data_IF_956667005222
#
_entry.id   IF_956667005222
#
_cell.length_a   1.000
_cell.length_b   1.000
_cell.length_c   1.000
_cell.angle_alpha   90.00
_cell.angle_beta   90.00
_cell.angle_gamma   90.00
#
_symmetry.space_group_name_H-M   'P 1'
#
loop_
_entity.id
_entity.type
_entity.pdbx_description
1 polymer ?
#
# COMPACT_ATOMS: atom_id res chain seq x y z
N UNK A 1 10.03 -19.55 -16.23
CA UNK A 1 9.16 -17.90 -16.08
C UNK A 1 9.61 -17.10 -16.21
N UNK A 2 9.51 -15.67 -17.20
CA UNK A 2 9.51 -14.87 -17.45
C UNK A 2 9.75 -13.76 -16.49
N UNK A 3 11.00 -12.81 -16.64
CA UNK A 3 11.12 -11.58 -15.53
C UNK A 3 9.57 -10.91 -15.02
N UNK A 4 9.46 -10.85 -16.14
CA UNK A 4 7.86 -10.37 -16.04
C UNK A 4 6.50 -10.95 -15.41
N UNK A 5 6.37 -12.02 -15.61
CA UNK A 5 5.33 -13.36 -15.28
C UNK A 5 5.59 -13.11 -13.54
N UNK A 6 6.95 -13.28 -12.80
CA UNK A 6 7.07 -13.09 -12.15
C UNK A 6 6.76 -11.64 -11.18
N UNK A 7 7.04 -10.65 -11.41
CA UNK A 7 6.70 -9.56 -11.64
C UNK A 7 5.12 -9.43 -11.48
N UNK A 8 4.59 -9.69 -11.67
CA UNK A 8 2.53 -9.95 -11.91
C UNK A 8 2.40 -10.57 -10.70
N UNK A 9 2.83 -11.71 -10.30
CA UNK A 9 2.96 -12.68 -9.48
C UNK A 9 3.16 -12.04 -8.12
N UNK A 10 4.06 -11.15 -8.08
CA UNK A 10 4.71 -10.19 -6.94
C UNK A 10 3.64 -9.44 -6.62
N UNK A 11 3.14 -8.63 -7.70
CA UNK A 11 2.52 -7.53 -7.42
C UNK A 11 0.86 -8.24 -7.24
N UNK A 12 0.31 -9.28 -7.62
CA UNK A 12 -0.99 -9.48 -7.16
C UNK A 12 -1.16 -10.34 -5.47
N UNK A 13 0.57 -11.25 -5.43
CA UNK A 13 0.89 -11.75 -3.82
C UNK A 13 0.43 -10.92 -3.51
N UNK A 14 0.93 -9.45 -3.40
CA UNK A 14 1.26 -8.14 -2.59
C UNK A 14 -0.20 -7.59 -2.45
N UNK A 15 -0.80 -7.49 -3.70
CA UNK A 15 -2.21 -7.24 -3.28
C UNK A 15 -3.19 -8.11 -2.32
N UNK A 16 -3.18 -9.37 -2.25
CA UNK A 16 -3.33 -10.38 -1.79
C UNK A 16 -2.94 -9.88 -0.13
N UNK A 17 -1.59 -9.97 0.38
CA UNK A 17 -1.02 -9.46 1.78
C UNK A 17 -1.67 -8.41 2.04
N UNK A 18 -1.85 -7.18 1.59
CA UNK A 18 -2.32 -5.98 2.01
C UNK A 18 -3.75 -6.71 2.36
N UNK A 19 -4.60 -7.01 1.49
CA UNK A 19 -6.11 -7.40 1.93
C UNK A 19 -6.17 -7.93 3.18
N UNK A 20 -5.45 -9.07 3.23
CA UNK A 20 -5.23 -9.82 4.68
C UNK A 20 -4.59 -9.09 5.75
N UNK A 21 -3.79 -8.23 5.78
CA UNK A 21 -2.96 -7.45 6.49
C UNK A 21 -3.87 -6.17 6.89
N UNK A 22 -4.60 -5.74 5.79
CA UNK A 22 -6.05 -4.70 6.48
C UNK A 22 -6.97 -5.48 7.25
N UNK A 23 -7.36 -6.51 7.22
CA UNK A 23 -8.34 -7.45 7.97
C UNK A 23 -7.60 -7.97 9.54
N UNK A 24 -6.43 -7.96 9.36
CA UNK A 24 -5.95 -8.16 10.94
C UNK A 24 -5.67 -6.94 11.61
N UNK A 25 -5.31 -5.90 10.96
CA UNK A 25 -5.30 -4.43 11.88
C UNK A 25 -6.36 -4.04 12.15
N UNK A 26 -7.58 -4.50 10.84
CA UNK A 26 -8.96 -3.84 11.76
C UNK A 26 -9.32 -4.74 13.02
N UNK A 27 -8.87 -5.77 12.79
CA UNK A 27 -9.45 -6.64 14.31
C UNK A 27 -8.69 -6.56 15.34
N UNK A 28 -8.06 -5.32 15.34
CA UNK A 28 -6.60 -4.80 16.66
C UNK A 28 -6.81 -3.20 16.65
N UNK A 29 -7.19 -2.70 15.43
CA UNK A 29 -7.33 -1.33 15.26
C UNK A 29 -8.17 -0.76 16.27
N UNK A 30 -8.89 -0.76 16.77
CA UNK A 30 -9.51 -0.28 17.97
C UNK A 30 -8.76 -0.15 19.49
N UNK A 31 -7.63 -0.88 19.64
CA UNK A 31 -6.76 -0.38 20.88
C UNK A 31 -5.87 0.54 20.49
N UNK A 32 -4.88 0.90 19.09
CA UNK A 32 -4.51 1.68 19.18
C UNK A 32 -4.74 2.77 18.43
N UNK A 33 -4.18 4.55 18.09
CA UNK A 33 -3.93 5.21 17.83
C UNK A 33 -3.93 5.05 16.06
N UNK A 34 -4.17 5.56 15.03
CA UNK A 34 -3.63 5.32 13.94
C UNK A 34 -1.68 5.53 13.52
N UNK A 35 -1.50 6.81 13.78
CA UNK A 35 0.18 7.25 14.29
C UNK A 35 0.70 6.14 14.78
N UNK A 36 -0.13 5.54 16.52
CA UNK A 36 0.67 4.29 16.68
C UNK A 36 0.50 3.17 16.03
N UNK A 37 0.10 3.12 15.16
CA UNK A 37 0.00 1.84 14.11
C UNK A 37 0.46 1.72 13.21
N UNK A 38 1.12 2.80 12.90
CA UNK A 38 2.08 3.33 11.39
C UNK A 38 3.42 3.33 12.29
N UNK A 39 3.33 3.44 13.72
CA UNK A 39 4.81 4.12 14.11
C UNK A 39 5.21 2.19 14.47
N UNK A 40 4.32 1.58 15.39
CA UNK A 40 4.66 0.32 15.31
C UNK A 40 4.96 -0.60 14.36
N UNK A 41 3.79 -0.50 13.66
CA UNK A 41 4.15 -1.21 12.13
C UNK A 41 5.78 -1.29 11.45
N UNK A 42 6.01 0.15 11.31
CA UNK A 42 7.66 0.47 10.63
C UNK A 42 8.29 0.05 11.87
N UNK A 43 8.85 0.04 12.85
CA UNK A 43 9.59 -0.44 14.10
C UNK A 43 9.77 -2.30 13.73
N UNK A 44 8.43 -2.63 13.82
CA UNK A 44 8.57 -4.31 13.73
C UNK A 44 9.39 -4.52 12.02
N UNK A 45 8.32 -4.29 11.01
CA UNK A 45 8.72 -4.71 9.92
C UNK A 45 10.36 -3.91 9.86
N UNK A 46 11.15 -3.12 10.13
CA UNK A 46 12.56 -3.04 10.28
C UNK A 46 13.46 -3.83 11.02
N UNK A 47 12.73 -4.39 12.41
CA UNK A 47 13.50 -5.28 13.02
C UNK A 47 13.22 -6.56 12.33
N UNK A 48 12.50 -6.85 11.78
CA UNK A 48 12.57 -7.95 11.31
C UNK A 48 12.82 -8.15 9.55
N UNK A 49 13.03 -7.59 8.84
CA UNK A 49 14.10 -7.17 8.04
C UNK A 49 15.41 -6.60 7.92
N UNK A 50 15.71 -6.29 9.64
CA UNK A 50 16.86 -5.90 9.41
C UNK A 50 17.78 -7.71 10.46
N UNK A 51 16.62 -8.42 10.78
CA UNK A 51 16.88 -9.73 11.24
C UNK A 51 17.52 -10.64 9.82
N UNK A 52 16.33 -10.70 9.08
CA UNK A 52 16.79 -11.11 7.28
C UNK A 52 17.87 -10.66 6.83
N UNK A 53 18.83 -9.38 6.49
CA UNK A 53 19.37 -8.95 5.86
C UNK A 53 20.88 -9.37 6.89
N UNK A 54 20.44 -9.27 8.16
CA UNK A 54 21.92 -9.76 8.88
C UNK A 54 21.82 -10.83 8.72
N UNK A 55 21.46 -12.01 8.87
CA UNK A 55 21.82 -13.05 8.26
C UNK A 55 22.17 -13.36 6.57
N UNK A 56 21.28 -12.91 5.83
CA UNK A 56 21.36 -12.74 4.15
C UNK A 56 22.67 -12.31 3.64
N UNK A 57 23.49 -11.22 4.69
CA UNK A 57 24.54 -10.55 3.78
C UNK A 57 23.90 -9.07 3.94
N UNK A 58 24.55 -8.15 4.08
CA UNK A 58 24.20 -6.67 3.48
C UNK A 58 24.98 -6.30 2.43
N UNK A 59 25.23 -5.91 1.32
CA UNK A 59 25.53 -5.18 0.80
C UNK A 59 25.20 -3.72 0.92
N UNK A 60 26.67 -2.77 1.68
CA UNK A 60 26.49 -1.69 1.63
C UNK A 60 25.59 -0.77 0.18
N UNK A 61 24.34 0.38 0.11
CA UNK A 61 24.17 0.95 -0.70
C UNK A 61 24.95 2.33 -1.15
N UNK A 62 25.11 2.19 -2.45
CA UNK A 62 25.38 3.42 -2.80
C UNK A 62 24.52 4.86 -2.29
N UNK A 63 25.52 5.82 -2.64
CA UNK A 63 24.90 7.04 -1.72
C UNK A 63 23.67 7.22 -2.82
N UNK A 64 23.55 7.39 -3.97
CA UNK A 64 23.01 7.76 -5.21
C UNK A 64 21.22 7.12 -4.82
N UNK A 65 21.49 5.75 -5.13
CA UNK A 65 19.84 4.96 -5.07
C UNK A 65 19.57 5.44 -3.16
N UNK A 66 20.45 5.62 -1.83
CA UNK A 66 19.85 5.72 -0.49
C UNK A 66 19.36 7.02 -0.26
N UNK A 67 19.41 8.04 -1.32
CA UNK A 67 18.95 9.20 -1.37
C UNK A 67 17.23 9.45 -1.55
N UNK A 68 17.15 8.78 -2.74
CA UNK A 68 15.87 8.30 -3.47
C UNK A 68 15.29 7.50 -2.70
N UNK A 69 15.73 6.76 -2.10
CA UNK A 69 14.98 5.41 -1.52
C UNK A 69 14.64 6.31 0.09
N UNK A 70 14.98 7.14 0.61
CA UNK A 70 15.11 7.62 1.91
C UNK A 70 13.93 8.89 1.73
N UNK A 71 13.98 9.27 0.40
CA UNK A 71 12.86 10.40 -0.02
C UNK A 71 11.71 9.39 -0.02
N UNK A 72 11.80 8.60 -0.91
CA UNK A 72 10.30 7.88 -1.04
C UNK A 72 9.85 7.09 0.52
N UNK A 73 10.67 6.89 1.02
CA UNK A 73 9.94 5.94 2.59
C UNK A 73 9.84 7.38 3.03
N UNK A 74 10.18 8.24 3.26
CA UNK A 74 9.77 9.41 4.26
C UNK A 74 8.52 10.11 3.40
N UNK A 75 8.56 10.35 2.07
CA UNK A 75 6.94 10.83 1.99
C UNK A 75 6.12 9.67 1.56
N UNK A 76 6.34 8.52 1.57
CA UNK A 76 5.21 7.57 1.52
C UNK A 76 4.53 7.51 2.75
N UNK A 77 5.71 7.01 3.48
CA UNK A 77 5.16 6.06 5.15
C UNK A 77 4.96 7.76 5.98
N UNK A 78 5.46 8.19 6.19
CA UNK A 78 5.75 9.33 7.15
C UNK A 78 4.94 10.46 6.62
N UNK A 79 4.62 11.00 5.44
CA UNK A 79 3.59 11.92 5.18
C UNK A 79 2.45 11.51 4.43
N UNK A 80 2.88 10.14 3.39
CA UNK A 80 1.46 9.48 2.81
C UNK A 80 0.50 8.77 4.30
N UNK A 81 0.81 8.17 4.61
CA UNK A 81 0.32 7.61 6.06
C UNK A 81 -0.20 8.72 6.92
N UNK A 82 0.93 9.51 7.26
CA UNK A 82 -0.51 10.68 8.41
C UNK A 82 -1.27 11.08 7.70
N UNK A 83 -1.11 11.93 6.13
CA UNK A 83 -2.21 12.63 5.94
C UNK A 83 -3.71 11.52 5.31
N UNK A 84 -3.06 10.41 5.26
CA UNK A 84 -4.21 8.82 5.04
C UNK A 84 -4.45 9.19 6.42
N UNK A 85 -4.41 8.87 7.57
CA UNK A 85 -4.85 8.82 9.40
C UNK A 85 -5.83 9.95 9.36
N UNK A 86 -5.19 11.18 8.71
CA UNK A 86 -5.50 12.46 8.90
C UNK A 86 -6.86 12.67 8.14
N UNK A 87 -6.62 12.18 7.02
CA UNK A 87 -8.31 12.14 6.13
C UNK A 87 -9.47 11.15 6.89
N UNK A 88 -8.72 9.97 7.35
CA UNK A 88 -9.72 9.09 7.91
C UNK A 88 -10.40 9.30 8.90
N UNK A 89 -10.13 10.16 9.85
CA UNK A 89 -10.38 11.18 11.10
C UNK A 89 -11.43 11.89 10.59
N UNK A 90 -11.39 12.16 9.10
CA UNK A 90 -12.04 13.45 8.92
C UNK A 90 -13.58 12.89 7.66
N UNK A 91 -12.77 12.32 7.06
CA UNK A 91 -13.81 11.23 5.97
C UNK A 91 -14.14 10.21 6.41
N UNK A 92 -15.58 9.89 6.06
CA UNK A 92 -16.49 8.56 6.28
C UNK A 92 -15.57 7.42 5.51
N UNK A 93 -15.53 6.20 6.24
CA UNK A 93 -14.14 5.34 5.62
C UNK A 93 -14.49 4.89 4.00
N UNK A 94 -15.86 5.54 3.73
CA UNK A 94 -15.88 4.61 1.92
C UNK A 94 -15.54 5.84 1.27
N UNK A 95 -15.76 7.38 1.63
CA UNK A 95 -15.39 8.32 0.97
C UNK A 95 -13.73 8.51 0.68
N UNK A 96 -12.95 7.93 2.09
CA UNK A 96 -11.70 7.85 1.70
C UNK A 96 -11.45 6.70 0.54
N UNK A 97 -11.96 5.48 0.59
CA UNK A 97 -11.49 4.45 0.25
C UNK A 97 -11.79 4.85 -1.79
N UNK A 98 -12.45 5.61 -1.91
CA UNK A 98 -12.93 6.30 -3.54
C UNK A 98 -11.97 7.25 -3.90
N UNK A 99 -11.29 7.81 -2.93
CA UNK A 99 -9.90 8.47 -2.87
C UNK A 99 -9.02 8.21 -3.09
N UNK A 100 -8.43 6.86 -2.57
CA UNK A 100 -7.30 6.28 -2.58
C UNK A 100 -7.52 5.50 -3.83
N UNK A 101 -8.67 5.04 -4.50
CA UNK A 101 -8.58 4.62 -6.19
C UNK A 101 -8.13 5.83 -7.42
N UNK A 102 -8.02 6.78 -6.56
CA UNK A 102 -7.30 7.72 -7.53
C UNK A 102 -5.81 7.75 -7.33
N UNK A 103 -5.16 6.75 -6.30
CA UNK A 103 -3.29 6.48 -6.34
C UNK A 103 -2.76 6.02 -7.39
N UNK A 104 -3.50 5.26 -8.02
CA UNK A 104 -3.28 4.20 -9.31
C UNK A 104 -3.29 5.25 -10.81
N UNK A 105 -3.93 5.92 -10.45
CA UNK A 105 -4.29 6.68 -11.65
C UNK A 105 -3.06 8.13 -11.58
N UNK A 106 -3.62 8.53 -10.46
CA UNK A 106 -2.01 9.28 -10.36
C UNK A 106 -0.79 8.78 -10.52
N UNK A 107 -0.60 7.33 -10.35
CA UNK A 107 0.83 6.74 -9.89
C UNK A 107 0.81 6.48 -11.57
N UNK A 108 -0.19 6.06 -12.45
CA UNK A 108 0.05 6.24 -14.16
C UNK A 108 0.45 7.20 -14.74
N UNK A 109 -0.47 8.07 -14.46
CA UNK A 109 0.04 9.80 -15.27
C UNK A 109 1.40 10.17 -14.68
N UNK A 110 1.85 10.20 -13.14
CA UNK A 110 3.06 10.16 -12.89
C UNK A 110 4.21 9.70 -13.48
N UNK A 111 4.13 8.23 -14.16
CA UNK A 111 4.87 7.47 -14.39
C UNK A 111 4.91 7.38 -16.37
N UNK A 112 3.90 8.31 -16.88
CA UNK A 112 4.04 8.75 -18.14
C UNK A 112 4.54 10.03 -18.43
N UNK A 113 4.67 10.61 -17.38
CA UNK A 113 5.41 12.44 -17.30
C UNK A 113 6.50 12.24 -16.93
N UNK A 114 7.02 11.16 -16.07
CA UNK A 114 8.26 11.32 -15.10
C UNK A 114 9.53 10.00 -15.23
N UNK A 115 8.83 8.81 -15.87
CA UNK A 115 9.48 7.57 -15.79
C UNK A 115 9.48 7.14 -17.55
N UNK A 116 8.80 8.22 -18.33
CA UNK A 116 8.31 7.84 -19.76
C UNK A 116 8.19 6.38 -19.88
N UNK A 117 7.19 5.85 -19.14
CA UNK A 117 6.45 5.23 -19.62
C UNK A 117 5.67 4.99 -20.38
N UNK A 118 5.60 3.67 -21.58
CA UNK A 118 4.35 4.23 -22.50
C UNK A 118 4.13 2.63 -22.99
N UNK A 119 2.90 2.37 -21.89
CA UNK A 119 2.22 0.94 -22.16
C UNK A 119 1.64 0.91 -23.37
N UNK A 120 1.78 -0.25 -24.47
CA UNK A 120 0.96 -0.61 -25.32
C UNK A 120 -0.30 -0.31 -25.88
N UNK A 121 -1.36 -0.51 -26.42
CA UNK A 121 -2.49 -0.67 -26.45
C UNK A 121 -3.40 -1.46 -25.55
N UNK A 122 -2.71 -2.79 -26.00
CA UNK A 122 -3.59 -3.82 -24.89
C UNK A 122 -3.24 -3.36 -23.54
N UNK A 123 -1.95 -3.22 -22.92
CA UNK A 123 -2.00 -2.63 -21.51
C UNK A 123 -2.79 -1.63 -21.50
N UNK A 124 -2.99 -0.49 -22.25
CA UNK A 124 -4.22 0.34 -21.82
C UNK A 124 -5.34 -0.23 -21.45
N UNK A 125 -5.72 -1.44 -22.14
CA UNK A 125 -6.99 -2.23 -21.97
C UNK A 125 -7.45 -2.86 -20.84
N UNK A 126 -5.87 -3.46 -20.33
CA UNK A 126 -5.93 -4.42 -18.96
C UNK A 126 -6.15 -3.07 -17.98
N UNK A 127 -5.22 -2.11 -18.01
CA UNK A 127 -5.54 -1.07 -16.95
C UNK A 127 -6.84 -0.45 -16.85
N UNK A 128 -7.58 -0.39 -17.92
CA UNK A 128 -8.71 -0.01 -18.16
C UNK A 128 -10.27 -0.66 -17.65
N UNK A 129 -9.77 -2.03 -17.39
CA UNK A 129 -10.41 -3.03 -16.88
C UNK A 129 -10.30 -3.32 -15.56
N UNK A 130 -8.94 -3.70 -14.93
CA UNK A 130 -8.35 -3.48 -13.45
C UNK A 130 -9.09 -2.11 -12.76
N UNK A 131 -8.90 -0.78 -13.27
CA UNK A 131 -9.18 0.12 -12.76
C UNK A 131 -10.83 0.68 -12.46
N UNK A 132 -11.55 0.34 -13.49
CA UNK A 132 -13.30 -0.32 -13.85
C UNK A 132 -13.58 -1.34 -13.04
N UNK A 133 -13.24 -2.62 -13.16
CA UNK A 133 -13.57 -3.79 -12.37
C UNK A 133 -13.72 -3.33 -10.69
N UNK A 134 -12.27 -2.79 -10.26
CA UNK A 134 -11.99 -2.16 -8.80
C UNK A 134 -13.37 -1.34 -8.58
N UNK A 135 -13.14 0.36 -9.46
CA UNK A 135 -14.31 0.88 -9.10
C UNK A 135 -15.59 0.56 -8.89
N UNK A 136 -15.96 -0.61 -9.84
CA UNK A 136 -17.13 -1.09 -9.99
C UNK A 136 -17.77 -1.77 -8.89
N UNK A 137 -16.33 -2.71 -7.53
CA UNK A 137 -16.59 -3.61 -6.37
C UNK A 137 -17.36 -2.70 -5.16
N UNK A 138 -16.60 -1.13 -5.90
CA UNK A 138 -17.24 0.15 -4.61
C UNK A 138 -18.30 0.77 -4.86
N UNK A 139 -18.75 0.47 -6.09
CA UNK A 139 -20.33 1.21 -6.63
C UNK A 139 -21.48 1.58 -5.23
N UNK A 140 -21.70 0.36 -4.78
CA UNK A 140 -22.83 0.56 -4.18
C UNK A 140 -22.39 0.87 -2.76
N UNK A 141 -21.42 1.16 -2.37
CA UNK A 141 -20.69 1.43 -0.82
C UNK A 141 -20.91 3.23 -1.12
N UNK A 142 -21.01 3.62 -2.26
CA UNK A 142 -20.64 5.13 -2.75
C UNK A 142 -21.93 5.88 -2.86
N UNK A 143 -23.11 4.68 -2.81
CA UNK A 143 -24.41 5.31 -3.30
C UNK A 143 -25.12 5.86 -1.97
N UNK A 144 -24.49 4.53 -0.51
CA UNK A 144 -25.09 4.80 0.65
C UNK A 144 -25.13 5.80 1.33
N UNK A 145 -24.45 7.05 0.74
CA UNK A 145 -23.99 8.23 1.79
C UNK A 145 -23.72 9.44 1.17
N UNK A 146 -25.23 10.66 1.06
CA UNK A 146 -25.55 11.48 0.95
C UNK A 146 -25.71 12.71 1.82
N UNK A 147 -25.64 12.46 2.90
CA UNK A 147 -25.61 13.05 4.00
C UNK A 147 -24.13 13.58 4.87
N UNK A 148 -24.07 14.65 4.52
CA UNK A 148 -23.19 15.81 6.19
C UNK A 148 -22.33 16.50 5.86
N UNK A 149 -22.40 17.57 6.01
CA UNK A 149 -21.76 18.83 5.45
C UNK A 149 -20.31 19.09 6.55
N UNK A 150 -18.69 19.48 6.27
CA UNK A 150 -17.62 19.35 7.03
C UNK A 150 -16.62 18.99 6.50
N UNK A 151 -16.64 19.10 4.92
CA UNK A 151 -15.61 17.79 3.98
C UNK A 151 -14.17 18.61 3.66
N UNK A 152 -13.87 19.92 3.68
CA UNK A 152 -12.97 20.52 3.15
C UNK A 152 -11.25 19.94 3.70
N UNK A 153 -11.28 20.01 5.09
CA UNK A 153 -9.58 19.52 5.25
C UNK A 153 -9.69 18.00 5.05
N UNK A 154 -10.30 17.50 5.38
CA UNK A 154 -10.64 15.37 5.31
C UNK A 154 -10.01 15.66 3.91
N UNK A 155 -10.92 15.99 2.77
CA UNK A 155 -10.84 16.01 1.53
C UNK A 155 -8.86 16.47 1.02
N UNK A 156 -8.76 17.57 1.43
CA UNK A 156 -7.28 18.10 1.15
C UNK A 156 -6.24 16.96 1.72
N UNK A 157 -6.87 15.96 3.11
CA UNK A 157 -5.80 15.29 3.52
C UNK A 157 -5.80 14.52 2.96
N UNK A 158 -6.82 13.54 2.06
CA UNK A 158 -6.85 12.28 1.54
C UNK A 158 -6.04 13.07 0.11
N UNK A 159 -6.38 13.96 -0.55
CA UNK A 159 -5.70 14.37 -1.89
C UNK A 159 -4.18 14.10 -1.74
N UNK A 160 -4.08 15.03 -0.74
CA UNK A 160 -2.14 14.86 -0.33
C UNK A 160 -2.19 13.49 0.45
N UNK A 161 -2.23 12.71 0.52
CA UNK A 161 -2.06 11.70 0.93
C UNK A 161 -1.54 10.42 -0.41
N UNK A 162 -2.64 10.90 -1.39
CA UNK A 162 -2.98 10.33 -2.56
C UNK A 162 -1.35 10.27 -3.38
N UNK A 163 -1.45 12.34 -3.69
CA UNK A 163 0.17 12.62 -4.29
C UNK A 163 1.51 12.07 -3.05
N UNK A 164 1.44 12.32 -2.24
CA UNK A 164 2.02 11.54 -1.77
C UNK A 164 3.20 10.42 -1.61
N UNK A 165 1.92 9.23 -1.98
CA UNK A 165 1.87 8.05 -1.90
C UNK A 165 2.22 7.59 -3.35
N UNK A 166 1.38 8.51 -4.24
CA UNK A 166 2.44 7.85 -6.13
C UNK A 166 4.00 8.69 -6.17
N UNK A 167 3.60 9.93 -5.62
CA UNK A 167 5.04 10.33 -5.61
C UNK A 167 6.23 9.73 -4.93
N UNK A 168 5.91 8.45 -4.25
CA UNK A 168 6.73 7.88 -3.30
C UNK A 168 7.02 6.87 -4.06
N UNK A 169 5.99 6.05 -4.77
CA UNK A 169 6.18 5.13 -6.07
C UNK A 169 7.00 5.20 -6.86
N UNK A 170 7.29 6.36 -7.65
CA UNK A 170 7.63 7.12 -8.66
C UNK A 170 9.70 7.29 -8.25
N UNK A 171 9.10 7.90 -6.71
CA UNK A 171 10.63 7.90 -6.37
C UNK A 171 11.08 7.03 -6.30
N UNK A 172 10.71 5.82 -5.51
CA UNK A 172 11.41 4.22 -5.41
C UNK A 172 11.37 3.66 -6.23
N UNK A 173 10.69 3.40 -7.60
CA UNK A 173 11.63 3.14 -9.02
C UNK A 173 12.83 3.60 -9.47
N UNK A 174 13.10 4.68 -9.19
CA UNK A 174 14.53 5.15 -9.57
C UNK A 174 15.64 4.59 -8.38
N UNK A 175 15.12 4.59 -7.42
CA UNK A 175 16.27 4.22 -6.13
C UNK A 175 16.40 2.69 -6.32
N UNK A 176 15.49 2.05 -7.18
CA UNK A 176 15.44 0.61 -7.34
C UNK A 176 16.68 -0.08 -8.19
N UNK A 177 16.97 0.73 -9.20
CA UNK A 177 18.10 0.27 -10.36
C UNK A 177 18.92 -0.63 -9.85
N UNK A 178 19.73 0.00 -8.86
CA UNK A 178 20.91 -0.82 -8.25
C UNK A 178 20.85 -1.15 -6.77
N UNK A 179 19.73 -1.67 -6.42
CA UNK A 179 19.52 -2.38 -4.89
C UNK A 179 18.26 -3.17 -4.82
N UNK A 180 18.35 -4.61 -4.37
CA UNK A 180 17.73 -5.50 -4.09
C UNK A 180 16.02 -4.76 -3.34
N UNK A 181 15.15 -5.58 -4.20
CA UNK A 181 13.79 -5.29 -3.48
C UNK A 181 13.85 -5.24 -2.02
N UNK A 182 14.95 -6.63 -1.36
CA UNK A 182 14.79 -6.43 0.38
C UNK A 182 14.95 -5.16 1.26
N UNK A 183 16.69 -5.00 0.59
CA UNK A 183 17.17 -3.69 0.59
C UNK A 183 16.72 -2.34 0.87
N UNK A 184 16.10 -2.65 -0.36
CA UNK A 184 14.92 -1.14 -0.93
C UNK A 184 13.70 -1.09 0.11
N UNK A 185 13.12 -1.87 0.31
CA UNK A 185 11.97 -1.97 1.37
C UNK A 185 12.54 -1.51 2.92
N UNK A 186 13.26 -2.00 3.54
CA UNK A 186 14.38 -2.10 4.82
C UNK A 186 15.21 -0.15 4.67
N UNK A 187 15.10 -0.04 3.54
CA UNK A 187 15.95 1.67 3.69
C UNK A 187 14.37 2.35 3.79
N UNK A 188 13.34 2.34 2.83
CA UNK A 188 12.23 2.72 3.17
C UNK A 188 11.55 3.34 4.24
N UNK A 189 11.52 1.46 5.02
CA UNK A 189 10.93 1.38 6.06
C UNK A 189 11.83 1.93 7.13
N UNK A 190 12.79 2.23 7.40
CA UNK A 190 14.45 3.07 8.51
C UNK A 190 13.50 4.53 8.31
N UNK A 191 13.56 5.21 6.53
CA UNK A 191 13.36 6.41 6.84
C UNK A 191 12.32 6.63 7.07
N UNK A 192 10.99 6.15 6.89
CA UNK A 192 9.31 6.06 7.13
C UNK A 192 9.39 5.74 8.44
N UNK A 193 10.30 4.98 9.44
CA UNK A 193 10.23 5.36 10.76
C UNK A 193 11.29 6.16 11.57
N UNK A 194 11.74 6.59 10.61
CA UNK A 194 12.52 7.90 11.53
C UNK A 194 11.71 9.36 11.64
N UNK A 195 10.80 9.57 10.06
CA UNK A 195 9.84 10.56 10.66
C UNK A 195 8.92 10.11 11.44
N UNK A 196 8.47 8.93 11.72
CA UNK A 196 7.11 8.90 12.35
C UNK A 196 7.97 9.03 13.94
N UNK A 197 9.12 8.52 14.19
CA UNK A 197 9.57 8.64 15.52
C UNK A 197 10.22 10.19 16.11
N UNK A 198 10.23 11.20 14.81
CA UNK A 198 10.57 12.43 14.88
C UNK A 198 9.23 13.14 15.75
N UNK A 199 7.69 12.47 14.95
CA UNK A 199 6.50 13.02 15.39
C UNK A 199 5.94 12.21 16.70
N UNK A 200 6.36 11.04 16.89
CA UNK A 200 6.16 10.99 17.80
C UNK A 200 7.12 11.63 19.39
N UNK A 201 8.22 11.66 19.01
CA UNK A 201 9.02 12.63 20.48
C UNK A 201 8.53 14.11 19.99
N UNK A 202 8.33 14.86 19.27
CA UNK A 202 7.91 16.44 19.49
C UNK A 202 6.23 16.48 20.20
N UNK A 203 5.32 14.93 19.73
CA UNK A 203 4.11 15.37 20.69
C UNK A 203 4.56 14.28 21.78
N UNK A 204 5.36 13.98 22.84
CA UNK A 204 5.81 13.04 23.45
C UNK A 204 4.77 11.82 23.76
N UNK A 205 4.82 11.13 22.69
CA UNK A 205 3.29 10.24 22.41
C UNK A 205 3.94 9.29 22.59
N UNK A 206 5.29 8.46 22.06
CA UNK A 206 5.82 7.05 22.47
C UNK A 206 5.16 6.61 23.45
N UNK A 207 5.46 6.71 24.70
CA UNK A 207 4.84 5.92 25.80
C UNK A 207 3.60 4.93 25.54
N UNK A 208 2.34 6.23 24.91
CA UNK A 208 1.38 6.15 24.78
C UNK A 208 1.12 5.15 23.88
N UNK A 209 1.55 5.30 22.50
CA UNK A 209 1.74 4.69 21.30
C UNK A 209 2.39 2.80 21.54
N UNK A 210 3.23 2.74 22.24
CA UNK A 210 3.74 1.36 22.71
C UNK A 210 2.95 0.44 23.78
N UNK A 211 2.31 1.19 24.68
CA UNK A 211 1.40 1.02 25.71
C UNK A 211 0.50 -0.36 25.53
N UNK A 212 -0.30 -0.48 24.11
CA UNK A 212 -1.31 -1.79 24.40
C UNK A 212 -0.43 -3.02 23.84
N UNK A 213 0.62 -2.93 23.24
CA UNK A 213 1.58 -4.05 22.96
C UNK A 213 2.34 -4.87 24.26
N UNK A 214 1.53 -4.61 25.47
CA UNK A 214 2.10 -4.65 26.85
C UNK A 214 0.82 -5.89 27.13
N UNK A 215 0.15 -5.77 26.48
CA UNK A 215 -0.93 -7.35 26.67
C UNK A 215 -0.61 -8.34 25.33
N UNK A 216 -0.11 -9.30 25.56
CA UNK A 216 0.57 -10.65 24.82
C UNK A 216 -0.53 -11.09 23.75
N UNK A 217 -2.09 -11.14 23.71
CA UNK A 217 -2.65 -11.48 22.96
C UNK A 217 -2.42 -10.63 21.68
N UNK A 218 -2.60 -8.73 21.99
CA UNK A 218 -2.92 -7.81 21.27
C UNK A 218 -1.45 -8.19 19.99
N UNK A 219 -0.36 -8.44 21.21
CA UNK A 219 1.17 -8.00 20.74
C UNK A 219 1.21 -8.80 19.50
N UNK A 220 1.15 -10.74 19.61
CA UNK A 220 1.15 -11.41 18.74
C UNK A 220 0.31 -11.57 17.73
N UNK A 221 -1.31 -11.06 17.45
CA UNK A 221 -1.67 -10.49 16.68
C UNK A 221 -1.06 -9.61 15.85
N UNK A 222 -0.66 -8.29 16.42
CA UNK A 222 0.02 -6.97 15.93
C UNK A 222 1.29 -7.61 14.95
N UNK A 223 1.90 -8.52 15.38
CA UNK A 223 3.21 -9.49 15.33
C UNK A 223 3.25 -10.18 13.38
N UNK A 224 2.19 -10.68 13.30
CA UNK A 224 1.84 -11.72 12.86
C UNK A 224 1.05 -10.84 11.59
N UNK A 225 0.38 -9.55 12.03
CA UNK A 225 0.21 -8.43 10.45
C UNK A 225 0.93 -8.11 9.87
N UNK A 226 2.33 -7.21 10.48
CA UNK A 226 3.34 -6.96 10.32
C UNK A 226 4.10 -7.95 9.43
N UNK A 227 4.50 -9.17 9.42
CA UNK A 227 5.31 -9.89 9.05
C UNK A 227 4.31 -10.31 7.64
N UNK A 228 3.25 -10.30 7.98
CA UNK A 228 2.07 -10.54 6.22
C UNK A 228 2.78 -9.33 5.62
N UNK A 229 2.30 -7.45 6.12
CA UNK A 229 2.45 -6.72 5.73
C UNK A 229 3.86 -6.30 5.01
N UNK A 230 4.61 -6.76 5.59
CA UNK A 230 6.21 -6.20 5.52
C UNK A 230 7.18 -7.23 4.58
N UNK A 231 6.47 -8.41 4.26
CA UNK A 231 7.14 -9.50 3.30
C UNK A 231 6.20 -9.94 2.31
N UNK A 232 4.59 -9.64 2.60
CA UNK A 232 3.46 -9.91 1.46
C UNK A 232 3.42 -8.39 1.25
N UNK A 233 3.26 -7.59 1.86
CA UNK A 233 2.61 -6.22 1.42
C UNK A 233 4.18 -4.97 0.88
N UNK A 234 4.80 -4.63 1.39
CA UNK A 234 5.99 -4.24 1.01
C UNK A 234 6.99 -4.60 -0.05
N UNK A 235 7.73 -6.01 0.60
CA UNK A 235 8.82 -6.45 -0.21
C UNK A 235 8.43 -6.91 -1.30
N UNK A 236 7.12 -7.64 -1.56
CA UNK A 236 6.52 -8.11 -2.98
C UNK A 236 6.29 -7.47 -4.08
N UNK A 237 5.19 -5.46 -3.13
CA UNK A 237 5.54 -4.49 -3.84
C UNK A 237 6.61 -3.85 -5.03
N UNK A 238 7.58 -3.48 -3.71
CA UNK A 238 8.51 -3.30 -4.57
C UNK A 238 9.65 -4.47 -5.58
N UNK A 239 9.46 -5.52 -5.42
CA UNK A 239 10.20 -6.24 -6.07
C UNK A 239 9.29 -6.50 -7.54
N UNK A 240 8.05 -6.55 -7.54
CA UNK A 240 7.21 -6.30 -8.59
C UNK A 240 7.78 -4.46 -9.47
N UNK A 241 7.30 -3.73 -8.73
CA UNK A 241 7.97 -2.08 -9.17
C UNK A 241 9.21 -2.01 -9.51
N UNK A 242 10.11 -3.26 -9.06
CA UNK A 242 11.46 -3.63 -9.65
C UNK A 242 11.41 -3.93 -11.10
N UNK A 243 10.72 -5.01 -11.35
CA UNK A 243 10.40 -5.71 -12.53
C UNK A 243 9.49 -5.49 -13.77
N UNK A 244 8.50 -4.87 -13.09
CA UNK A 244 7.16 -4.12 -14.26
C UNK A 244 7.77 -2.69 -14.86
N UNK A 245 7.30 -2.41 -15.72
CA UNK A 245 6.18 -1.04 -15.45
C UNK A 245 5.69 -0.13 -14.08
N UNK A 246 5.86 0.91 -13.84
CA UNK A 246 5.58 1.22 -12.57
C UNK A 246 3.86 1.31 -12.52
N UNK A 247 3.35 1.90 -13.63
CA UNK A 247 2.02 1.92 -14.34
C UNK A 247 1.20 0.17 -14.10
N UNK A 248 1.90 -0.69 -14.33
CA UNK A 248 1.73 -1.65 -14.72
C UNK A 248 0.80 -2.29 -12.95
N UNK A 249 2.75 -2.56 -12.54
CA UNK A 249 2.29 -2.92 -11.19
C UNK A 249 1.86 -2.26 -10.70
N UNK A 250 1.44 -1.03 -9.86
CA UNK A 250 0.73 -0.23 -9.33
C UNK A 250 -0.47 -0.57 -9.66
N UNK A 251 -1.42 -0.93 -11.00
CA UNK A 251 -2.34 -1.13 -11.26
C UNK A 251 -2.64 -2.60 -10.89
N UNK A 252 -1.96 -3.69 -10.63
CA UNK A 252 -2.05 -5.24 -10.29
C UNK A 252 -1.99 -4.80 -8.60
N UNK A 253 -1.34 -3.52 -8.17
CA UNK A 253 -1.40 -3.64 -6.81
C UNK A 253 -2.76 -3.24 -5.84
N UNK A 254 -3.75 -2.52 -6.72
CA UNK A 254 -4.97 -1.77 -7.02
C UNK A 254 -6.05 -3.14 -6.88
N UNK A 255 -5.85 -4.24 -7.29
CA UNK A 255 -6.58 -5.46 -7.14
C UNK A 255 -6.68 -5.70 -5.68
N UNK A 256 -5.99 -5.16 -4.32
CA UNK A 256 -6.28 -5.59 -3.26
C UNK A 256 -7.77 -5.75 -3.09
N UNK A 257 -8.52 -4.70 -3.20
CA UNK A 257 -10.36 -5.09 -2.66
C UNK A 257 -10.69 -6.27 -3.61
N UNK A 258 -10.39 -6.94 -4.47
CA UNK A 258 -10.75 -8.04 -5.20
C UNK A 258 -10.28 -9.40 -4.06
N UNK A 259 -9.19 -9.39 -3.33
CA UNK A 259 -9.08 -10.33 -2.50
C UNK A 259 -9.27 -10.26 -0.90
N UNK A 260 -9.65 -8.84 -0.76
CA UNK A 260 -10.68 -8.93 0.24
C UNK A 260 -11.51 -9.15 0.26
N UNK A 261 -12.69 -9.54 -0.64
CA UNK A 261 -13.90 -9.69 -1.16
C UNK A 261 -13.92 -11.18 -0.07
N UNK A 262 -13.41 -12.00 -0.84
CA UNK A 262 -13.53 -13.64 -0.33
C UNK A 262 -13.13 -13.70 1.18
N UNK A 263 -12.59 -13.07 1.25
CA UNK A 263 -12.01 -12.46 3.15
C UNK A 263 -12.81 -11.93 4.08
N UNK A 264 -13.54 -11.08 3.13
CA UNK A 264 -14.91 -10.15 3.96
C UNK A 264 -15.96 -11.33 4.05
N UNK A 265 -16.43 -12.06 3.00
CA UNK A 265 -17.14 -13.46 3.16
C UNK A 265 -16.93 -14.35 4.31
N UNK A 266 -15.51 -14.97 4.44
CA UNK A 266 -15.25 -15.74 5.10
C UNK A 266 -15.16 -15.19 6.59
N UNK A 267 -14.46 -14.06 6.78
CA UNK A 267 -14.16 -13.82 8.15
C UNK A 267 -15.28 -12.87 8.77
N UNK A 268 -16.07 -11.99 7.72
CA UNK A 268 -16.60 -10.80 8.43
C UNK A 268 -18.39 -11.46 8.08
N UNK A 269 -18.33 -12.39 7.83
CA UNK A 269 -19.88 -13.06 7.20
C UNK A 269 -20.23 -12.32 6.07
N UNK A 270 -19.93 -11.34 5.72
CA UNK A 270 -20.72 -9.97 4.74
C UNK A 270 -21.06 -10.88 3.62
N UNK A 271 -21.78 -10.53 3.00
CA UNK A 271 -22.47 -11.16 2.03
C UNK A 271 -22.59 -9.78 0.32
N UNK A 272 -21.04 -10.06 -0.17
CA UNK A 272 -20.93 -8.99 -1.28
C UNK A 272 -22.11 -9.47 -2.39
N UNK A 273 -22.47 -7.92 -3.12
CA UNK A 273 -23.42 -7.85 -4.03
C UNK A 273 -22.92 -8.35 -5.10
N UNK A 274 -23.67 -8.61 -6.03
CA UNK A 274 -23.72 -9.18 -7.77
C UNK A 274 -22.78 -8.24 -8.44
N UNK A 275 -23.21 -7.00 -8.16
CA UNK A 275 -21.96 -6.05 -8.82
C UNK A 275 -20.85 -5.89 -8.34
N UNK A 276 -20.18 -6.04 -6.98
CA UNK A 276 -19.33 -6.24 -6.44
C UNK A 276 -18.30 -7.54 -7.19
N UNK A 277 -19.03 -8.82 -7.02
CA UNK A 277 -18.56 -9.71 -7.60
C UNK A 277 -18.30 -9.48 -9.17
N UNK A 278 -19.15 -8.82 -10.05
CA UNK A 278 -18.64 -8.56 -11.80
C UNK A 278 -17.76 -7.90 -11.46
N UNK A 279 -17.83 -6.69 -10.77
CA UNK A 279 -16.30 -6.35 -10.70
C UNK A 279 -15.35 -6.71 -10.57
N UNK A 280 -15.33 -7.97 -9.00
CA UNK A 280 -14.09 -8.20 -9.21
C UNK A 280 -13.87 -9.56 -10.48
N UNK A 281 -14.62 -9.83 -10.88
CA UNK A 281 -14.35 -10.57 -12.40
C UNK A 281 -13.69 -9.83 -13.47
N UNK A 282 -14.48 -8.60 -13.87
CA UNK A 282 -13.52 -7.56 -14.50
C UNK A 282 -12.44 -7.44 -14.12
N UNK A 283 -11.67 -6.96 -12.71
CA UNK A 283 -10.45 -6.82 -12.76
C UNK A 283 -9.90 -8.04 -12.64
N UNK A 284 -9.77 -9.17 -12.59
CA UNK A 284 -9.06 -10.39 -12.65
C UNK A 284 -8.99 -10.18 -14.08
N UNK A 285 -9.87 -10.48 -15.28
CA UNK A 285 -9.94 -10.25 -16.44
C UNK A 285 -8.48 -9.14 -16.99
N UNK A 286 -8.80 -8.17 -16.36
CA UNK A 286 -7.60 -6.95 -17.04
C UNK A 286 -6.36 -7.45 -16.33
N UNK A 287 -6.28 -7.82 -14.93
CA UNK A 287 -4.81 -8.62 -14.43
C UNK A 287 -4.50 -9.65 -15.41
N UNK A 288 -5.24 -10.59 -16.02
CA UNK A 288 -4.83 -11.59 -16.70
C UNK A 288 -4.24 -10.88 -18.01
N UNK A 289 -5.23 -10.27 -18.97
CA UNK A 289 -4.55 -8.95 -19.89
C UNK A 289 -3.19 -9.01 -19.63
N UNK A 290 -2.57 -8.25 -18.34
CA UNK A 290 -1.39 -7.54 -18.39
C UNK A 290 -0.45 -8.45 -17.76
N UNK A 291 -0.84 -9.86 -17.75
CA UNK A 291 0.12 -10.96 -17.34
C UNK A 291 0.54 -11.53 -18.75
N UNK A 292 -0.27 -11.70 -19.70
CA UNK A 292 0.27 -12.02 -20.72
C UNK A 292 0.47 -11.50 -21.67
N UNK A 293 0.45 -10.24 -22.17
CA UNK A 293 0.99 -9.55 -23.14
C UNK A 293 1.66 -8.62 -22.75
N UNK A 294 2.48 -8.20 -21.60
CA UNK A 294 3.72 -7.59 -21.28
C UNK A 294 4.99 -8.31 -21.45
#
# INVERSE_FOLDING_TARGET
MSAHFIGILAALGSAASWAVGTLLFKGIGEEFSPLAMTFIKSLLGLLLLAGVLGLAGWEPVKSFPLGWLALSGFLGISLGDSFFFAALRRLPAHRLVILMLLAPVVTLLMALCFLGERPAIIGWIGIGLVLGGVSLTFKEKIQADEAGDRRGPGLLFGVLSVLAMAGSVIIAKIGLQDVSAMEATFLRLSFGFAGMLVVGLVRAELGHWLAPLRQAGLRWRFLLAVIVVTFGGFWLSLYAIKRLDVSIANTLLATEPVFALPLAVIWLKEHPTATSIVGAGIALCGAGILAFNG
#
